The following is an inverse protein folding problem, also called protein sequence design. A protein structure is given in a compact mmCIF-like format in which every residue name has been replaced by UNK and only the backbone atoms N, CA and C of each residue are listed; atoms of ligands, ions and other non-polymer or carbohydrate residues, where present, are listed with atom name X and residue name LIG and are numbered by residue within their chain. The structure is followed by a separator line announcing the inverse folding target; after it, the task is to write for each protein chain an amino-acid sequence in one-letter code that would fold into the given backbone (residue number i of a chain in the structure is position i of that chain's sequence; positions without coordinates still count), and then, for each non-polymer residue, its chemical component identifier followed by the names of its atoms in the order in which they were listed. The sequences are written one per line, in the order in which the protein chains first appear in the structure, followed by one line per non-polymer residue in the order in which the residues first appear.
data_IF_890794793976
#
_entry.id   IF_890794793976
#
_cell.length_a   1.000
_cell.length_b   1.000
_cell.length_c   1.000
_cell.angle_alpha   90.00
_cell.angle_beta   90.00
_cell.angle_gamma   90.00
#
_symmetry.space_group_name_H-M   'P 1'
#
loop_
_entity.id
_entity.type
_entity.pdbx_description
1 polymer ?
#
# COMPACT_ATOMS: atom_id res chain seq x y z
N UNK A 1 17.14 9.63 20.87
CA UNK A 1 16.93 8.73 20.34
C UNK A 1 15.97 8.33 19.86
N UNK A 2 14.96 9.01 19.25
CA UNK A 2 13.77 8.81 18.40
C UNK A 2 13.96 9.15 16.91
N UNK A 3 14.53 9.77 16.15
CA UNK A 3 14.76 10.11 14.84
C UNK A 3 15.88 9.70 14.52
N UNK A 4 16.88 9.29 15.06
CA UNK A 4 18.45 9.01 14.41
C UNK A 4 18.05 7.14 13.88
N UNK A 5 17.40 6.61 14.28
CA UNK A 5 17.04 5.27 14.26
C UNK A 5 15.48 4.86 13.07
N UNK A 6 15.12 6.09 13.07
CA UNK A 6 13.74 6.14 12.23
C UNK A 6 14.36 6.16 10.53
N UNK A 7 13.93 5.29 9.71
CA UNK A 7 14.18 5.19 8.27
C UNK A 7 13.08 5.83 7.54
N UNK A 8 11.78 5.71 7.99
CA UNK A 8 10.99 6.24 6.92
C UNK A 8 11.23 7.44 6.14
N UNK A 9 10.17 7.67 4.80
CA UNK A 9 10.65 8.76 4.39
C UNK A 9 10.56 10.13 4.48
N UNK A 10 10.05 10.81 5.24
CA UNK A 10 9.91 11.90 6.50
C UNK A 10 11.67 11.91 6.78
N UNK A 11 11.81 10.51 7.80
CA UNK A 11 12.89 10.72 8.69
C UNK A 11 14.55 10.77 7.78
N UNK A 12 14.19 10.24 6.48
CA UNK A 12 15.04 10.22 5.53
C UNK A 12 15.24 12.04 5.13
N UNK A 13 14.46 12.23 4.43
CA UNK A 13 14.36 13.85 4.23
C UNK A 13 15.05 14.97 5.18
N UNK A 14 14.74 14.81 6.61
CA UNK A 14 14.89 15.36 7.61
C UNK A 14 16.67 15.17 8.08
N UNK A 15 16.89 13.85 7.94
CA UNK A 15 18.44 13.63 8.09
C UNK A 15 19.21 14.51 6.68
N UNK A 16 18.63 14.53 5.37
CA UNK A 16 19.57 15.12 4.30
C UNK A 16 19.84 16.60 4.72
N UNK A 17 21.44 16.53 4.79
CA UNK A 17 21.99 17.93 4.87
C UNK A 17 21.59 19.22 4.09
N UNK A 18 21.52 18.82 2.95
CA UNK A 18 21.17 19.96 2.25
C UNK A 18 19.41 20.99 2.75
N UNK A 19 19.82 22.03 3.85
CA UNK A 19 18.67 22.65 4.00
C UNK A 19 17.78 23.15 3.67
N UNK A 20 19.28 23.80 2.17
CA UNK A 20 18.29 24.98 1.16
C UNK A 20 17.47 24.37 0.51
N UNK A 21 17.99 23.42 -0.21
CA UNK A 21 16.35 22.17 -1.12
C UNK A 21 15.60 21.79 -0.13
N UNK A 22 16.22 21.38 0.73
CA UNK A 22 15.03 20.41 2.27
C UNK A 22 14.78 21.18 3.27
N UNK A 23 14.12 22.71 2.62
CA UNK A 23 13.21 23.46 3.78
C UNK A 23 12.55 22.77 4.84
N UNK A 24 12.32 23.15 5.91
CA UNK A 24 10.79 22.84 6.30
C UNK A 24 9.22 23.09 6.01
N UNK A 25 9.13 24.11 4.60
CA UNK A 25 8.37 24.63 4.47
C UNK A 25 8.45 23.58 2.86
N UNK A 26 9.36 23.16 2.21
CA UNK A 26 9.06 22.13 1.09
C UNK A 26 9.17 20.47 1.57
N UNK A 27 9.58 20.33 2.86
CA UNK A 27 8.98 18.84 3.22
C UNK A 27 7.55 19.00 3.59
N UNK A 28 7.01 19.80 4.15
CA UNK A 28 5.97 19.73 4.39
C UNK A 28 4.93 19.73 3.23
N UNK A 29 5.56 20.41 2.64
CA UNK A 29 4.73 20.66 0.80
C UNK A 29 4.52 19.26 0.39
N UNK A 30 6.01 18.67 0.14
CA UNK A 30 6.21 17.38 -0.21
C UNK A 30 5.30 16.33 0.25
N UNK A 31 5.32 16.11 1.42
CA UNK A 31 4.71 14.98 2.30
C UNK A 31 3.02 15.05 2.57
N UNK A 32 2.49 16.27 2.19
CA UNK A 32 1.00 16.58 1.87
C UNK A 32 0.59 16.41 0.66
N UNK A 33 1.54 16.55 -0.21
CA UNK A 33 1.03 15.77 -1.66
C UNK A 33 1.33 14.34 -1.74
N UNK A 34 2.72 13.92 -1.08
CA UNK A 34 2.65 11.87 -1.10
C UNK A 34 1.04 11.59 -0.11
N UNK A 35 0.83 12.61 1.02
CA UNK A 35 -0.53 11.64 1.68
C UNK A 35 -1.77 11.99 0.66
N UNK A 36 -1.66 13.39 0.57
CA UNK A 36 -2.94 13.44 -0.67
C UNK A 36 -3.21 12.31 -2.28
N UNK A 37 -2.14 12.32 -2.39
CA UNK A 37 -2.00 11.43 -3.63
C UNK A 37 -2.40 10.06 -3.42
N UNK A 38 -1.93 9.09 -2.19
CA UNK A 38 -1.60 7.89 -1.93
C UNK A 38 -3.57 7.76 -1.16
N UNK A 39 -4.15 8.73 -0.26
CA UNK A 39 -5.20 8.22 0.34
C UNK A 39 -6.10 8.10 -0.28
N UNK A 40 -6.62 9.19 -1.13
CA UNK A 40 -7.78 9.40 -2.03
C UNK A 40 -7.91 8.21 -3.46
N UNK A 41 -7.02 7.92 -3.89
CA UNK A 41 -6.73 7.21 -5.15
C UNK A 41 -6.86 6.05 -4.24
N UNK A 42 -6.21 5.36 -3.17
CA UNK A 42 -6.28 4.30 -2.53
C UNK A 42 -7.77 3.96 -2.23
N UNK A 43 -8.08 4.89 -1.86
CA UNK A 43 -9.74 4.65 -1.25
C UNK A 43 -10.57 4.49 -1.75
N UNK A 44 -10.69 5.43 -3.30
CA UNK A 44 -11.43 4.66 -4.29
C UNK A 44 -10.90 3.37 -5.09
N UNK A 45 -9.64 2.89 -5.29
CA UNK A 45 -9.58 2.08 -5.63
C UNK A 45 -10.00 0.51 -4.94
N UNK A 46 -9.97 0.93 -3.55
CA UNK A 46 -10.28 -0.25 -2.89
C UNK A 46 -11.57 -0.04 -2.18
N UNK A 47 -12.67 1.12 -2.26
CA UNK A 47 -14.39 0.90 -2.91
C UNK A 47 -14.54 -0.12 -4.06
N UNK A 48 -13.66 0.74 -5.27
CA UNK A 48 -14.26 -0.57 -6.45
C UNK A 48 -14.41 -1.54 -6.19
N UNK A 49 -13.24 -2.01 -5.49
CA UNK A 49 -12.51 -3.53 -5.18
C UNK A 49 -13.60 -4.45 -4.74
N UNK A 50 -13.66 -3.73 -3.32
CA UNK A 50 -14.97 -4.23 -2.40
C UNK A 50 -16.41 -4.06 -2.92
N UNK A 51 -16.81 -3.55 -3.86
CA UNK A 51 -18.15 -2.98 -4.79
C UNK A 51 -18.37 -4.38 -5.80
N UNK A 52 -16.65 -4.65 -6.50
CA UNK A 52 -17.30 -5.52 -7.75
C UNK A 52 -16.85 -7.02 -6.85
N UNK A 53 -16.21 -6.85 -5.56
CA UNK A 53 -16.28 -8.41 -4.93
C UNK A 53 -17.86 -8.79 -4.57
N UNK A 54 -18.49 -7.64 -4.15
CA UNK A 54 -19.76 -7.69 -3.30
C UNK A 54 -20.61 -8.56 -4.77
N UNK A 55 -20.15 -8.01 -5.49
CA UNK A 55 -21.39 -8.21 -7.06
C UNK A 55 -20.79 -9.39 -7.47
N UNK A 56 -19.77 -10.30 -7.52
CA UNK A 56 -19.46 -11.28 -7.95
C UNK A 56 -18.95 -12.12 -7.23
N UNK A 57 -19.67 -12.94 -6.26
CA UNK A 57 -19.48 -13.98 -5.11
C UNK A 57 -18.34 -14.51 -5.42
N UNK A 58 -18.37 -15.60 -6.86
CA UNK A 58 -17.33 -16.88 -7.25
C UNK A 58 -15.77 -16.14 -7.26
N UNK A 59 -15.83 -14.61 -7.16
CA UNK A 59 -14.37 -14.34 -7.58
C UNK A 59 -13.47 -13.96 -6.35
N UNK A 60 -14.98 -13.55 -5.40
CA UNK A 60 -14.85 -13.04 -4.36
C UNK A 60 -13.69 -14.85 -3.50
N UNK A 61 -14.77 -15.82 -3.26
CA UNK A 61 -14.99 -16.99 -3.08
C UNK A 61 -12.87 -17.75 -3.79
N UNK A 62 -12.91 -17.41 -4.49
CA UNK A 62 -11.36 -17.61 -5.20
C UNK A 62 -10.30 -17.18 -4.59
N UNK A 63 -10.61 -15.50 -4.70
CA UNK A 63 -9.94 -14.38 -3.84
C UNK A 63 -9.52 -15.09 -2.79
N UNK A 64 -10.28 -15.22 -0.98
CA UNK A 64 -9.94 -15.41 -0.17
C UNK A 64 -9.12 -17.23 -0.45
N UNK A 65 -9.75 -18.18 -1.24
CA UNK A 65 -9.05 -19.54 -1.10
C UNK A 65 -7.46 -19.36 -1.62
N UNK A 66 -7.29 -18.29 -2.34
CA UNK A 66 -5.56 -17.84 -2.60
C UNK A 66 -5.04 -17.46 -1.70
N UNK A 67 -5.77 -16.43 -0.70
CA UNK A 67 -5.06 -15.71 -0.01
C UNK A 67 -4.74 -16.98 1.10
N UNK A 68 -5.91 -17.55 1.77
CA UNK A 68 -6.10 -18.68 3.16
C UNK A 68 -4.76 -19.33 2.40
N UNK A 69 -4.55 -20.08 1.67
CA UNK A 69 -3.68 -20.91 1.04
C UNK A 69 -2.36 -20.26 1.39
N UNK A 70 -1.94 -18.97 1.06
CA UNK A 70 -0.81 -18.02 1.39
C UNK A 70 -0.38 -17.52 2.45
N UNK A 71 -1.78 -16.98 3.20
CA UNK A 71 -1.45 -16.73 4.45
C UNK A 71 -2.07 -17.72 5.58
N UNK A 72 -1.15 -18.70 6.56
CA UNK A 72 -1.84 -19.41 7.42
C UNK A 72 -2.14 -18.35 8.74
N UNK A 73 -3.29 -19.04 9.73
CA UNK A 73 -4.04 -17.96 10.36
C UNK A 73 -3.14 -18.09 11.67
N UNK A 74 -2.37 -16.80 12.13
CA UNK A 74 -1.88 -15.92 13.23
C UNK A 74 -0.46 -15.82 12.86
N UNK A 75 -0.17 -16.53 11.47
CA UNK A 75 1.31 -16.03 11.27
C UNK A 75 1.33 -14.55 10.72
N UNK A 76 2.69 -13.68 10.99
CA UNK A 76 2.64 -12.43 10.87
C UNK A 76 2.90 -11.99 8.56
N UNK A 77 2.39 -11.91 8.56
CA UNK A 77 2.19 -11.46 6.94
C UNK A 77 3.82 -10.64 6.54
N UNK A 78 4.49 -11.71 5.74
CA UNK A 78 5.59 -10.88 4.97
C UNK A 78 5.15 -10.27 3.92
N UNK A 79 6.15 -9.37 3.48
CA UNK A 79 6.00 -8.42 2.35
C UNK A 79 6.27 -9.40 1.15
N UNK A 80 6.71 -10.48 1.32
CA UNK A 80 7.08 -11.53 0.23
C UNK A 80 5.97 -12.36 -0.61
N UNK A 81 5.51 -12.48 0.84
CA UNK A 81 3.92 -13.18 0.54
C UNK A 81 2.89 -12.73 -0.19
N UNK A 82 3.25 -10.80 -0.21
CA UNK A 82 2.50 -10.16 -0.94
C UNK A 82 2.66 -9.83 -2.59
N UNK A 83 3.88 -10.40 -2.82
CA UNK A 83 4.29 -10.13 -4.04
C UNK A 83 3.22 -11.26 -5.03
N UNK A 84 3.28 -10.34 -6.34
CA UNK A 84 2.69 -10.62 -7.56
C UNK A 84 2.81 -12.30 -8.08
N UNK A 85 3.70 -12.65 -7.76
CA UNK A 85 4.02 -14.08 -8.02
C UNK A 85 3.47 -15.13 -7.14
N UNK A 86 3.29 -14.71 -6.10
CA UNK A 86 2.78 -15.77 -4.91
C UNK A 86 1.44 -15.67 -4.91
N UNK A 87 0.47 -14.19 -5.37
CA UNK A 87 -0.90 -14.05 -5.08
C UNK A 87 -1.23 -13.74 -6.60
N UNK A 88 -1.48 -14.33 -7.69
CA UNK A 88 -1.52 -13.80 -9.11
C UNK A 88 -2.68 -13.14 -8.73
N UNK A 89 -3.86 -14.21 -8.27
CA UNK A 89 -4.80 -13.64 -8.57
C UNK A 89 -5.23 -12.51 -7.90
N UNK A 90 -4.91 -12.24 -6.89
CA UNK A 90 -4.99 -10.84 -6.11
C UNK A 90 -4.91 -9.74 -6.57
N UNK A 91 -3.36 -10.23 -7.39
CA UNK A 91 -3.02 -9.13 -8.09
C UNK A 91 -3.55 -8.79 -9.49
N UNK A 92 -4.12 -9.51 -10.28
CA UNK A 92 -5.02 -9.99 -11.39
C UNK A 92 -6.59 -9.14 -11.00
N UNK A 93 -6.92 -9.08 -10.21
CA UNK A 93 -8.29 -8.70 -9.25
C UNK A 93 -8.30 -7.01 -8.83
N UNK A 94 -6.74 -6.77 -8.60
CA UNK A 94 -6.93 -5.71 -8.36
C UNK A 94 -6.28 -4.49 -9.70
N UNK A 95 -5.62 -5.14 -10.18
CA UNK A 95 -5.92 -4.85 -11.87
C UNK A 95 -6.49 -4.54 -12.61
N UNK A 96 -7.46 -5.62 -12.45
CA UNK A 96 -9.07 -5.14 -13.24
C UNK A 96 -10.01 -4.08 -12.71
N UNK A 97 -9.71 -4.32 -11.40
CA UNK A 97 -10.37 -2.97 -10.41
C UNK A 97 -10.49 -1.67 -11.12
N UNK A 98 -8.51 -1.56 -11.13
CA UNK A 98 -7.96 -0.54 -11.93
C UNK A 98 -8.82 0.03 -13.38
N UNK A 99 -8.77 -1.06 -14.20
CA UNK A 99 -8.87 -0.94 -15.37
C UNK A 99 -10.07 -0.27 -16.18
#
# INVERSE_FOLDING_TARGET
AALAERTDLLALFVKCEDKERFSTKFLRDVVLNFIIAGRDTTACALTWMFYILATHPAVQEALCEEIDSRCPEGAALAFKQLAASEMPYLNGGLYETLR
#
